data_IF_880780671934
#
_entry.id   IF_880780671934
#
_cell.length_a   1.000
_cell.length_b   1.000
_cell.length_c   1.000
_cell.angle_alpha   90.00
_cell.angle_beta   90.00
_cell.angle_gamma   90.00
#
_symmetry.space_group_name_H-M   'P 1'
#
loop_
_entity.id
_entity.type
_entity.pdbx_description
1 polymer ?
#
# COMPACT_ATOMS: atom_id res chain seq x y z
N UNK A 1 -6.68 11.90 -8.24
CA UNK A 1 -6.09 10.62 -7.34
C UNK A 1 -5.13 10.53 -8.33
N UNK A 2 -5.18 9.91 -9.32
CA UNK A 2 -4.30 9.18 -10.44
C UNK A 2 -2.92 8.71 -10.10
N UNK A 3 -2.35 10.11 -9.73
CA UNK A 3 -0.71 9.64 -9.50
C UNK A 3 -0.48 9.52 -8.00
N UNK A 4 -1.25 10.13 -7.19
CA UNK A 4 -0.98 9.07 -5.91
C UNK A 4 -1.21 7.66 -6.18
N UNK A 5 -1.75 7.14 -6.60
CA UNK A 5 -2.24 5.71 -6.88
C UNK A 5 -0.91 4.93 -7.31
N UNK A 6 -0.68 5.46 -8.55
CA UNK A 6 0.28 4.96 -9.13
C UNK A 6 2.16 5.20 -8.42
N UNK A 7 1.99 6.33 -7.74
CA UNK A 7 3.54 6.14 -7.14
C UNK A 7 3.16 4.99 -6.00
N UNK A 8 2.21 5.29 -5.19
CA UNK A 8 1.54 3.97 -4.01
C UNK A 8 2.26 2.56 -4.29
N UNK A 9 1.69 2.02 -6.02
CA UNK A 9 2.27 0.95 -6.48
C UNK A 9 3.22 0.73 -6.93
N UNK A 10 4.19 2.19 -6.98
CA UNK A 10 5.13 1.98 -8.03
C UNK A 10 6.23 2.04 -6.61
N UNK A 11 5.94 2.47 -5.38
CA UNK A 11 6.36 2.53 -4.09
C UNK A 11 6.56 0.59 -3.46
N UNK A 12 5.73 0.29 -3.56
CA UNK A 12 5.45 -1.00 -3.55
C UNK A 12 6.11 -2.16 -4.21
N UNK A 13 6.02 -1.95 -5.61
CA UNK A 13 7.17 -3.04 -6.60
C UNK A 13 8.68 -2.27 -6.45
N UNK A 14 8.74 -1.09 -6.08
CA UNK A 14 10.38 -1.01 -6.03
C UNK A 14 10.69 -1.75 -4.32
N UNK A 15 10.18 -1.69 -3.51
CA UNK A 15 10.15 -2.90 -2.36
C UNK A 15 10.50 -4.39 -2.88
N UNK A 16 9.44 -4.45 -3.44
CA UNK A 16 9.54 -6.00 -3.84
C UNK A 16 10.45 -6.67 -4.66
N UNK A 17 10.96 -5.72 -5.70
CA UNK A 17 12.39 -6.11 -6.61
C UNK A 17 13.33 -5.73 -5.20
N UNK A 18 13.43 -5.33 -4.57
CA UNK A 18 14.63 -4.72 -3.83
C UNK A 18 14.61 -5.75 -2.87
N UNK A 19 14.11 -6.72 -2.56
CA UNK A 19 14.02 -8.63 -1.95
C UNK A 19 15.26 -9.00 -2.52
N UNK A 20 15.55 -8.79 -3.88
CA UNK A 20 16.30 -9.84 -4.83
C UNK A 20 15.99 -11.24 -4.96
N UNK A 21 14.46 -11.64 -4.50
CA UNK A 21 13.60 -12.85 -4.43
C UNK A 21 12.93 -12.80 -5.76
N UNK A 22 13.16 -13.53 -7.02
CA UNK A 22 12.32 -13.32 -7.88
C UNK A 22 10.87 -13.81 -7.75
N UNK A 23 10.25 -14.47 -6.97
CA UNK A 23 9.05 -15.01 -6.77
C UNK A 23 8.30 -13.79 -6.52
N UNK A 24 8.73 -12.78 -5.11
CA UNK A 24 8.22 -11.81 -3.98
C UNK A 24 7.10 -10.64 -5.19
N UNK A 25 8.23 -9.94 -6.67
CA UNK A 25 7.36 -8.98 -7.73
C UNK A 25 6.35 -10.07 -7.99
N UNK A 26 6.62 -11.19 -8.15
CA UNK A 26 4.96 -11.93 -8.60
C UNK A 26 3.86 -12.17 -8.34
N UNK A 27 4.11 -12.20 -6.89
CA UNK A 27 3.49 -12.07 -5.81
C UNK A 27 2.49 -10.93 -5.31
N UNK A 28 3.23 -10.03 -5.24
CA UNK A 28 2.94 -8.31 -5.00
C UNK A 28 2.40 -8.13 -6.14
N UNK A 29 3.15 -7.65 -7.32
CA UNK A 29 1.88 -7.64 -8.51
C UNK A 29 0.30 -8.11 -8.58
N UNK A 30 0.08 -9.06 -8.24
CA UNK A 30 -1.19 -9.99 -8.27
C UNK A 30 -1.85 -9.08 -7.02
N UNK A 31 -1.06 -8.97 -5.96
CA UNK A 31 -2.06 -8.25 -4.52
C UNK A 31 -2.26 -6.90 -4.91
N UNK A 32 -1.05 -6.07 -5.11
CA UNK A 32 -0.82 -4.40 -5.19
C UNK A 32 -2.29 -4.05 -6.57
N UNK A 33 -2.04 -5.46 -7.37
CA UNK A 33 -3.36 -4.74 -8.89
C UNK A 33 -4.47 -5.10 -7.95
N UNK A 34 -4.98 -5.66 -7.31
CA UNK A 34 -6.35 -6.36 -6.56
C UNK A 34 -6.90 -4.93 -5.79
N UNK A 35 -5.58 -4.76 -5.30
CA UNK A 35 -5.91 -3.32 -4.07
C UNK A 35 -6.18 -2.40 -4.61
N UNK A 36 -6.04 -2.16 -5.93
CA UNK A 36 -5.78 -0.69 -6.36
C UNK A 36 -7.75 0.34 -5.81
N UNK A 37 -8.25 -0.29 -6.16
CA UNK A 37 -9.39 -0.12 -6.21
C UNK A 37 -9.52 -0.11 -3.91
N UNK A 38 -9.30 -0.32 -3.45
CA UNK A 38 -9.06 -0.58 -2.05
C UNK A 38 -8.82 0.96 -1.70
N UNK A 39 -7.32 0.85 -2.96
CA UNK A 39 -6.26 1.97 -2.50
C UNK A 39 -7.14 3.36 -2.36
N UNK A 40 -7.72 2.78 -4.29
CA UNK A 40 -8.82 4.54 -4.35
C UNK A 40 -9.52 5.06 -3.45
N UNK A 41 -10.06 4.30 -2.76
CA UNK A 41 -11.14 4.31 -1.46
C UNK A 41 -10.58 4.68 -0.25
N UNK A 42 -9.08 4.25 -0.16
CA UNK A 42 -8.67 4.74 1.41
C UNK A 42 -8.14 6.01 0.56
N UNK A 43 -7.99 6.57 -0.33
CA UNK A 43 -7.50 7.88 -0.90
C UNK A 43 -8.75 9.06 -0.80
N UNK A 44 -9.62 8.47 -0.52
CA UNK A 44 -11.14 9.24 -0.10
C UNK A 44 -11.47 9.67 1.29
N UNK A 45 -10.74 8.87 1.95
CA UNK A 45 -10.71 8.98 3.51
C UNK A 45 -9.73 10.02 4.10
N UNK A 46 -10.49 11.05 4.91
CA UNK A 46 -10.21 12.25 5.40
C UNK A 46 -8.70 11.75 5.62
N UNK A 47 -7.33 12.70 5.47
CA UNK A 47 -5.87 12.66 5.75
C UNK A 47 -5.69 10.98 5.37
N UNK A 48 -6.32 10.35 4.72
CA UNK A 48 -5.51 9.00 4.22
C UNK A 48 -4.59 8.59 3.30
N UNK A 49 -4.45 10.04 2.60
CA UNK A 49 -3.35 9.96 1.69
C UNK A 49 -1.63 10.63 2.76
N UNK A 50 -2.63 11.06 3.52
CA UNK A 50 -1.08 12.16 4.48
C UNK A 50 -0.27 10.77 5.21
N UNK A 51 -1.54 10.18 5.68
CA UNK A 51 -1.22 9.20 6.76
C UNK A 51 -0.48 8.20 5.66
N UNK A 52 -0.84 7.63 4.72
CA UNK A 52 -0.01 6.42 3.93
C UNK A 52 1.54 6.78 3.77
N UNK A 53 1.30 8.14 2.89
CA UNK A 53 2.61 8.38 2.59
C UNK A 53 3.43 8.59 3.98
N UNK A 54 3.36 8.94 5.57
CA UNK A 54 3.86 8.91 6.58
C UNK A 54 4.76 7.79 6.61
N UNK A 55 4.22 6.91 6.33
CA UNK A 55 4.43 5.02 6.97
C UNK A 55 5.23 4.43 5.72
N UNK A 56 5.16 5.06 4.50
CA UNK A 56 6.52 5.02 3.67
C UNK A 56 7.39 5.41 3.54
N UNK A 57 7.73 7.17 4.42
CA UNK A 57 9.04 7.64 4.84
C UNK A 57 9.39 6.62 5.75
N UNK A 58 8.80 6.64 6.84
CA UNK A 58 9.69 5.24 7.85
C UNK A 58 9.69 4.30 7.43
N UNK A 59 9.40 3.53 5.96
CA UNK A 59 9.68 1.69 5.87
C UNK A 59 10.73 2.85 4.88
N UNK A 60 11.14 3.75 4.30
CA UNK A 60 12.24 4.47 3.35
C UNK A 60 13.48 3.92 4.24
N UNK A 61 13.26 5.26 5.06
CA UNK A 61 14.35 5.24 6.20
C UNK A 61 14.72 4.14 7.01
N UNK A 62 14.03 3.46 7.35
CA UNK A 62 14.98 2.32 8.06
C UNK A 62 15.55 0.83 7.31
N UNK A 63 15.02 1.32 5.77
CA UNK A 63 15.54 0.53 5.07
C UNK A 63 17.04 1.21 4.39
N UNK A 64 17.03 2.50 4.33
CA UNK A 64 18.10 2.90 3.83
C UNK A 64 19.09 3.19 5.00
N UNK A 65 18.81 2.69 5.99
CA UNK A 65 19.64 2.41 7.88
C UNK A 65 20.39 1.08 7.79
N UNK A 66 19.51 0.50 6.83
CA UNK A 66 19.42 -1.30 6.44
C UNK A 66 19.49 -1.47 7.91
N UNK A 67 17.96 -1.14 8.75
CA UNK A 67 17.58 -1.61 9.42
C UNK A 67 16.63 -2.69 9.52
N UNK A 68 16.59 -4.06 9.16
CA UNK A 68 15.85 -4.88 9.22
C UNK A 68 14.27 -5.04 9.78
N UNK A 69 14.97 -5.11 11.02
CA UNK A 69 13.84 -5.32 12.39
C UNK A 69 13.01 -4.20 11.92
N UNK A 70 13.43 -2.79 11.97
CA UNK A 70 12.64 -1.26 12.00
C UNK A 70 11.73 -1.10 10.61
N UNK A 71 12.48 -1.80 9.51
CA UNK A 71 11.69 -2.12 8.01
C UNK A 71 10.55 -2.78 7.89
N UNK A 72 10.77 -4.20 8.97
CA UNK A 72 9.66 -5.26 9.02
C UNK A 72 8.30 -4.20 10.26
N UNK A 73 8.72 -3.56 11.17
CA UNK A 73 7.97 -3.35 12.49
C UNK A 73 7.58 -1.90 11.61
N UNK A 74 7.89 -0.61 10.79
CA UNK A 74 7.26 0.21 10.16
C UNK A 74 5.94 -0.69 9.01
N UNK A 75 6.38 -1.14 8.07
CA UNK A 75 5.40 -2.18 7.48
C UNK A 75 4.30 -2.96 8.20
N UNK A 76 4.66 -3.40 9.39
CA UNK A 76 2.98 -3.96 9.95
C UNK A 76 2.83 -2.93 10.78
N UNK A 77 3.42 -1.05 10.84
CA UNK A 77 2.63 -0.37 11.12
C UNK A 77 1.69 0.43 10.07
N UNK A 78 2.06 0.04 9.05
CA UNK A 78 1.55 0.56 7.73
C UNK A 78 0.32 -0.36 7.73
N UNK A 79 0.55 -1.76 7.58
CA UNK A 79 -0.96 -2.57 7.01
C UNK A 79 -1.63 -2.29 8.07
N UNK A 80 -1.54 -2.17 9.67
CA UNK A 80 -2.55 -1.54 10.82
C UNK A 80 -3.07 -0.31 10.37
N UNK A 81 -2.58 0.77 9.73
CA UNK A 81 -3.22 2.01 9.20
C UNK A 81 -3.66 1.82 8.09
N UNK A 82 -3.28 1.06 7.33
CA UNK A 82 -4.39 0.44 5.97
C UNK A 82 -5.59 -0.18 6.32
N UNK A 83 -5.79 -0.98 7.21
CA UNK A 83 -6.62 -1.96 7.61
C UNK A 83 -7.74 -1.14 8.14
N UNK A 84 -7.37 0.09 9.34
CA UNK A 84 -8.51 1.05 10.11
C UNK A 84 -8.70 1.89 8.66
N UNK A 85 -7.88 2.29 8.12
CA UNK A 85 -8.33 3.45 6.50
C UNK A 85 -9.47 2.26 5.46
N UNK A 86 -9.04 1.50 5.42
CA UNK A 86 -10.29 0.61 4.73
C UNK A 86 -11.72 -0.02 5.44
N UNK A 87 -11.55 0.00 6.61
CA UNK A 87 -12.98 -0.19 7.55
C UNK A 87 -12.81 1.00 7.57
N UNK A 88 -12.90 2.08 7.62
CA UNK A 88 -12.98 3.49 7.27
C UNK A 88 -13.95 4.42 5.93
N UNK A 89 -13.15 3.88 5.14
CA UNK A 89 -13.31 4.09 3.53
C UNK A 89 -15.09 3.20 3.46
N UNK A 90 -15.45 4.05 2.45
CA UNK A 90 -16.83 3.80 1.93
C UNK A 90 -17.03 2.40 1.07
N UNK A 91 -18.09 1.67 1.53
CA UNK A 91 -18.10 0.55 1.05
C UNK A 91 -18.34 0.26 -0.56
N UNK A 92 -17.34 -0.53 -0.76
CA UNK A 92 -17.63 -1.01 -2.33
C UNK A 92 -19.24 -1.07 -3.08
N UNK A 93 -19.24 0.18 -3.67
CA UNK A 93 -20.28 0.07 -4.65
C UNK A 93 -20.51 -1.66 -5.37
N UNK A 94 -21.23 -2.68 -4.83
CA UNK A 94 -21.20 -3.82 -5.74
C UNK A 94 -21.96 -3.09 -7.32
N UNK A 95 -20.95 -3.53 -8.56
CA UNK A 95 -21.53 -3.53 -9.51
C UNK A 95 -22.54 -4.77 -9.57
N UNK A 96 -23.70 -4.69 -9.57
CA UNK A 96 -24.74 -5.36 -10.51
C UNK A 96 -24.44 -5.89 -11.70
N UNK A 97 -23.73 -6.84 -12.04
CA UNK A 97 -23.67 -7.29 -13.23
C UNK A 97 -25.24 -7.41 -13.72
N UNK A 98 -25.70 -7.10 -14.38
CA UNK A 98 -27.15 -6.61 -15.59
C UNK A 98 -26.20 -7.71 -16.99
N UNK A 99 -26.99 -8.46 -16.66
CA UNK A 99 -27.09 -9.73 -18.20
C UNK A 99 -27.07 -8.57 -19.54
#
# INVERSE_FOLDING_TARGET
MGPFIEADLNFHRALAAATQNPFIPILIDSIVDLLRDQRTRIAQVKGGLARGQFHHKKILRAIEQRDANAARDAMRAHLRQVRRDANAAPARKRKIFSE
#
